data_IF_845388441730
#
_entry.id   IF_845388441730
#
_cell.length_a   1.000
_cell.length_b   1.000
_cell.length_c   1.000
_cell.angle_alpha   90.00
_cell.angle_beta   90.00
_cell.angle_gamma   90.00
#
_symmetry.space_group_name_H-M   'P 1'
#
loop_
_entity.id
_entity.type
_entity.pdbx_description
1 polymer ?
#
# COMPACT_ATOMS: atom_id res chain seq x y z
N UNK A 1 3.13 32.79 -8.15
CA UNK A 1 3.08 31.16 -8.98
C UNK A 1 1.80 30.45 -8.07
N UNK A 2 0.82 29.91 -8.74
CA UNK A 2 -0.56 29.65 -8.34
C UNK A 2 -1.24 29.29 -9.54
N UNK A 3 -1.95 27.99 -9.21
CA UNK A 3 -3.07 27.73 -10.34
C UNK A 3 -3.91 28.80 -10.76
N UNK A 4 -4.70 29.64 -9.68
CA UNK A 4 -5.56 30.97 -9.85
C UNK A 4 -4.68 31.71 -11.06
N UNK A 5 -3.65 31.99 -10.83
CA UNK A 5 -2.95 33.19 -11.58
C UNK A 5 -2.77 32.48 -13.25
N UNK A 6 -1.82 31.18 -13.11
CA UNK A 6 -0.65 31.03 -13.91
C UNK A 6 -1.92 30.07 -14.96
N UNK A 7 -2.81 29.01 -14.47
CA UNK A 7 -3.54 28.32 -15.23
C UNK A 7 -5.10 28.51 -15.78
N UNK A 8 -5.41 29.81 -15.37
CA UNK A 8 -7.07 30.71 -15.13
C UNK A 8 -7.33 30.11 -16.38
N UNK A 9 -7.34 29.69 -17.84
CA UNK A 9 -7.78 29.10 -18.65
C UNK A 9 -7.51 27.83 -19.11
N UNK A 10 -7.28 27.08 -18.19
CA UNK A 10 -6.75 25.50 -18.54
C UNK A 10 -6.95 24.24 -17.72
N UNK A 11 -8.45 24.78 -17.84
CA UNK A 11 -9.40 24.03 -17.02
C UNK A 11 -9.27 22.77 -17.14
N UNK A 12 -8.98 21.91 -18.47
CA UNK A 12 -9.18 20.71 -19.28
C UNK A 12 -7.50 20.37 -18.62
N UNK A 13 -6.89 20.86 -18.47
CA UNK A 13 -5.15 20.37 -18.32
C UNK A 13 -5.39 20.40 -16.59
N UNK A 14 -6.07 20.73 -15.95
CA UNK A 14 -6.18 20.40 -14.62
C UNK A 14 -6.78 19.28 -14.32
N UNK A 15 -8.03 19.14 -15.10
CA UNK A 15 -8.90 17.82 -15.15
C UNK A 15 -7.87 16.54 -15.44
N UNK A 16 -6.94 16.56 -16.74
CA UNK A 16 -5.85 15.79 -17.12
C UNK A 16 -5.19 15.55 -15.91
N UNK A 17 -4.79 16.46 -15.01
CA UNK A 17 -3.44 16.46 -13.93
C UNK A 17 -4.30 15.52 -13.04
N UNK A 18 -5.39 15.87 -12.55
CA UNK A 18 -6.11 15.24 -11.14
C UNK A 18 -6.60 13.67 -11.88
N UNK A 19 -6.55 13.59 -13.02
CA UNK A 19 -7.10 12.24 -13.60
C UNK A 19 -5.64 11.65 -13.67
N UNK A 20 -4.54 11.80 -14.07
CA UNK A 20 -3.39 11.02 -14.00
C UNK A 20 -3.12 10.74 -12.58
N UNK A 21 -3.21 11.88 -11.63
CA UNK A 21 -2.58 11.98 -9.87
C UNK A 21 -3.52 10.51 -9.69
N UNK A 22 -5.15 10.41 -9.71
CA UNK A 22 -6.15 9.35 -9.46
C UNK A 22 -5.32 8.23 -10.02
N UNK A 23 -4.77 8.16 -11.33
CA UNK A 23 -4.26 6.52 -11.71
C UNK A 23 -2.70 6.55 -11.32
N UNK A 24 -2.15 7.22 -10.62
CA UNK A 24 -0.96 7.11 -9.66
C UNK A 24 -1.29 6.42 -8.64
N UNK A 25 -2.15 7.51 -7.88
CA UNK A 25 -2.30 6.73 -6.39
C UNK A 25 -3.19 5.44 -6.50
N UNK A 26 -3.79 5.19 -7.91
CA UNK A 26 -4.93 4.07 -7.73
C UNK A 26 -3.53 2.51 -8.27
N UNK A 27 -2.38 2.79 -8.90
CA UNK A 27 -1.14 1.87 -9.13
C UNK A 27 -0.46 1.42 -7.94
N UNK A 28 -0.39 2.69 -6.68
CA UNK A 28 0.26 2.74 -5.73
C UNK A 28 -0.55 1.61 -4.61
N UNK A 29 -1.87 1.38 -4.75
CA UNK A 29 -2.42 1.03 -4.07
C UNK A 29 -3.05 -0.66 -4.78
N UNK A 30 -2.51 -0.76 -5.64
CA UNK A 30 -2.75 -2.12 -6.36
C UNK A 30 -0.92 -2.66 -5.82
N UNK A 31 0.08 -1.67 -5.68
CA UNK A 31 1.43 -2.19 -5.64
C UNK A 31 1.27 -2.52 -4.06
N UNK A 32 0.45 -1.82 -3.12
CA UNK A 32 0.46 -2.29 -1.53
C UNK A 32 -0.30 -3.35 -1.12
N UNK A 33 -1.37 -3.29 -1.92
CA UNK A 33 -2.39 -4.94 -2.02
C UNK A 33 -1.46 -6.04 -2.87
N UNK A 34 -0.73 -6.34 -3.33
CA UNK A 34 0.13 -6.84 -3.87
C UNK A 34 1.46 -7.45 -2.81
N UNK A 35 1.83 -5.81 -1.90
CA UNK A 35 2.72 -6.45 -1.24
C UNK A 35 2.41 -7.17 0.28
N UNK A 36 1.04 -6.49 1.08
CA UNK A 36 0.43 -7.22 2.01
C UNK A 36 0.44 -8.68 1.59
N UNK A 37 -0.16 -9.30 0.43
CA UNK A 37 -0.97 -10.35 0.14
C UNK A 37 0.96 -11.59 -0.02
N UNK A 38 1.54 -10.72 -0.48
CA UNK A 38 3.23 -11.36 -0.75
C UNK A 38 3.92 -11.90 0.85
N UNK A 39 4.02 -10.77 1.58
CA UNK A 39 4.55 -10.85 3.01
C UNK A 39 4.17 -11.70 3.73
N UNK A 40 2.55 -11.54 3.58
CA UNK A 40 1.68 -12.79 4.29
C UNK A 40 2.52 -14.03 3.84
N UNK A 41 1.75 -14.37 2.90
CA UNK A 41 2.65 -15.95 1.93
C UNK A 41 3.76 -15.95 1.77
N UNK A 42 4.71 -14.95 2.25
CA UNK A 42 6.19 -15.26 2.38
C UNK A 42 6.39 -15.63 3.88
N UNK A 43 5.72 -14.97 4.89
CA UNK A 43 5.67 -15.07 6.24
C UNK A 43 5.46 -16.65 6.51
N UNK A 44 3.94 -16.82 6.00
CA UNK A 44 3.36 -18.21 5.68
C UNK A 44 4.46 -19.65 5.05
N UNK A 45 5.08 -19.19 4.37
CA UNK A 45 6.28 -20.30 3.71
C UNK A 45 6.91 -20.49 5.13
N UNK A 46 7.69 -19.32 5.47
CA UNK A 46 9.11 -19.33 6.38
C UNK A 46 8.33 -20.36 7.74
N UNK A 47 7.60 -20.14 8.02
CA UNK A 47 7.06 -20.69 9.57
C UNK A 47 6.55 -22.09 9.13
N UNK A 48 6.25 -22.44 7.99
CA UNK A 48 6.20 -24.27 7.33
C UNK A 48 7.51 -24.83 7.01
N UNK A 49 8.52 -23.97 7.10
CA UNK A 49 9.74 -24.40 6.96
C UNK A 49 10.23 -24.75 8.64
N UNK A 50 10.05 -23.88 9.26
CA UNK A 50 10.35 -24.09 11.07
C UNK A 50 9.30 -25.14 11.71
N UNK A 51 8.45 -25.19 11.18
CA UNK A 51 7.64 -26.67 11.73
C UNK A 51 7.99 -27.79 10.85
N UNK A 52 8.64 -28.09 9.83
CA UNK A 52 9.01 -29.27 9.17
C UNK A 52 10.23 -29.57 10.12
N UNK A 53 11.01 -28.75 10.71
CA UNK A 53 12.61 -29.11 10.59
C UNK A 53 11.63 -29.19 12.43
N UNK A 54 11.02 -28.73 13.14
CA UNK A 54 10.73 -29.41 14.49
C UNK A 54 10.49 -30.77 14.27
N UNK A 55 9.82 -31.21 13.31
CA UNK A 55 9.25 -32.52 13.23
C UNK A 55 10.33 -33.19 13.14
N UNK A 56 11.21 -33.03 12.21
CA UNK A 56 12.58 -33.87 12.06
C UNK A 56 13.31 -34.01 13.37
N UNK A 57 13.19 -33.25 14.24
CA UNK A 57 14.72 -33.29 15.32
C UNK A 57 14.28 -34.05 16.13
N UNK A 58 13.49 -34.91 16.33
CA UNK A 58 13.01 -36.26 17.71
C UNK A 58 13.77 -36.82 17.92
N UNK A 59 14.92 -36.85 17.38
CA UNK A 59 15.28 -38.57 17.16
C UNK A 59 17.20 -37.79 18.26
N UNK A 60 17.27 -38.51 19.26
CA UNK A 60 18.42 -38.28 20.07
C UNK A 60 18.81 -37.34 20.64
N UNK A 61 18.79 -37.58 21.96
CA UNK A 61 19.54 -36.47 22.99
C UNK A 61 20.97 -36.43 23.17
N UNK A 62 21.57 -36.97 22.43
CA UNK A 62 23.13 -37.13 22.02
C UNK A 62 23.76 -35.60 21.09
N UNK A 63 22.73 -35.66 20.25
CA UNK A 63 22.97 -34.47 19.11
C UNK A 63 23.11 -33.28 19.93
N UNK A 64 21.95 -33.16 20.64
CA UNK A 64 21.85 -31.73 21.29
C UNK A 64 23.22 -30.81 21.84
N UNK A 65 24.06 -31.85 21.86
CA UNK A 65 25.51 -31.34 22.95
C UNK A 65 26.45 -30.36 21.53
N UNK A 66 26.25 -30.81 20.30
CA UNK A 66 27.17 -30.03 19.52
C UNK A 66 26.76 -28.37 19.02
N UNK A 67 27.92 -28.11 18.89
CA UNK A 67 28.32 -26.90 18.38
C UNK A 67 27.32 -26.43 17.23
N UNK A 68 27.18 -27.70 15.92
CA UNK A 68 26.44 -27.39 15.06
C UNK A 68 24.65 -27.32 15.04
N UNK A 69 24.67 -28.36 16.02
CA UNK A 69 22.90 -28.25 16.37
C UNK A 69 22.78 -27.14 17.46
N UNK A 70 23.38 -26.65 18.20
CA UNK A 70 22.99 -25.09 18.59
C UNK A 70 23.28 -24.30 17.62
N UNK A 71 23.91 -23.77 16.41
CA UNK A 71 23.63 -22.93 15.11
C UNK A 71 22.57 -23.12 15.12
N UNK A 72 22.35 -24.63 14.14
CA UNK A 72 21.45 -24.82 13.59
C UNK A 72 19.73 -24.22 13.98
N UNK A 73 19.75 -24.52 16.08
CA UNK A 73 18.52 -24.09 16.49
C UNK A 73 18.59 -22.86 16.43
N UNK A 74 19.54 -22.05 16.28
CA UNK A 74 19.35 -20.32 16.68
C UNK A 74 19.02 -20.40 14.71
N UNK A 75 19.19 -20.67 13.90
CA UNK A 75 19.13 -20.22 12.87
C UNK A 75 17.36 -20.56 12.23
N UNK A 76 16.59 -21.61 12.96
CA UNK A 76 15.66 -21.81 12.57
C UNK A 76 14.83 -20.95 13.86
N UNK A 77 15.34 -20.70 14.51
CA UNK A 77 14.76 -19.52 15.48
C UNK A 77 14.44 -18.47 14.95
N UNK A 78 15.62 -17.78 14.45
CA UNK A 78 15.73 -16.15 13.72
C UNK A 78 15.14 -16.91 12.65
N UNK A 79 15.05 -17.42 11.92
CA UNK A 79 14.02 -17.78 11.15
C UNK A 79 12.39 -17.60 11.02
N UNK A 80 12.08 -18.67 12.27
CA UNK A 80 10.43 -18.04 13.03
C UNK A 80 10.05 -16.88 13.22
N UNK A 81 11.05 -15.52 13.62
CA UNK A 81 11.13 -14.75 13.98
C UNK A 81 10.96 -14.10 12.96
N UNK A 82 11.88 -14.11 12.24
CA UNK A 82 11.42 -13.42 10.85
C UNK A 82 10.15 -13.83 9.74
N UNK A 83 9.27 -14.66 10.11
CA UNK A 83 8.10 -15.11 9.74
C UNK A 83 6.96 -14.07 10.37
N UNK A 84 7.47 -13.74 11.45
CA UNK A 84 6.39 -13.65 12.79
C UNK A 84 6.55 -11.38 12.33
N UNK A 85 8.34 -11.45 12.06
CA UNK A 85 8.12 -9.94 11.69
C UNK A 85 7.13 -9.85 10.16
N UNK A 86 7.49 -9.98 9.04
CA UNK A 86 6.69 -10.05 8.07
C UNK A 86 5.28 -10.64 8.01
N UNK A 87 4.62 -11.38 8.56
CA UNK A 87 3.18 -11.07 9.06
C UNK A 87 2.76 -9.65 9.72
N UNK A 88 3.62 -9.04 10.48
CA UNK A 88 3.15 -7.80 11.20
C UNK A 88 3.60 -6.56 10.41
N UNK A 89 4.57 -6.59 9.62
CA UNK A 89 4.84 -5.66 8.37
C UNK A 89 3.83 -5.62 7.29
N UNK A 90 3.17 -6.87 6.79
CA UNK A 90 1.67 -6.91 6.10
C UNK A 90 0.33 -6.57 6.63
N UNK A 91 0.56 -6.77 8.25
CA UNK A 91 -0.20 -6.11 8.83
C UNK A 91 -0.60 -4.58 8.98
N UNK A 92 0.13 -4.16 9.55
CA UNK A 92 1.04 -2.96 9.37
C UNK A 92 0.52 -2.01 8.43
N UNK A 93 1.08 -2.69 7.30
CA UNK A 93 0.82 -1.54 5.66
C UNK A 93 -0.57 -1.94 5.49
N UNK A 94 -1.43 -2.79 5.64
CA UNK A 94 -2.73 -3.17 5.39
C UNK A 94 -3.29 -1.59 6.19
N UNK A 95 -3.34 -2.02 7.63
CA UNK A 95 -4.37 -1.31 8.41
C UNK A 95 -3.92 0.38 8.15
N UNK A 96 -2.84 0.77 8.11
CA UNK A 96 -2.21 2.11 8.03
C UNK A 96 -1.81 2.44 6.81
N UNK A 97 -0.86 2.41 6.02
CA UNK A 97 -0.72 3.08 4.75
C UNK A 97 -1.26 2.96 3.70
N UNK A 98 -2.18 2.22 3.53
CA UNK A 98 -2.61 1.30 2.50
C UNK A 98 -3.96 1.53 2.47
N UNK A 99 -4.98 1.74 4.08
CA UNK A 99 -6.24 2.25 4.38
C UNK A 99 -6.08 3.39 3.87
N UNK A 100 -5.26 4.17 4.66
CA UNK A 100 -5.39 6.05 4.20
C UNK A 100 -5.05 6.52 2.91
N UNK A 101 -4.54 5.58 1.89
CA UNK A 101 -4.47 5.94 0.40
C UNK A 101 -5.97 5.06 0.15
N UNK A 102 -5.99 4.37 0.33
CA UNK A 102 -7.60 4.06 -0.08
C UNK A 102 -8.98 5.13 0.20
N UNK A 103 -8.51 6.10 1.11
CA UNK A 103 -9.57 7.36 1.53
C UNK A 103 -9.23 8.42 1.04
N UNK A 104 -7.55 8.45 0.71
CA UNK A 104 -7.30 9.88 0.09
C UNK A 104 -7.48 9.65 -1.47
N UNK A 105 -7.73 8.49 -2.35
CA UNK A 105 -8.38 8.25 -3.66
C UNK A 105 -9.40 8.23 -3.18
N UNK A 106 -10.62 8.49 -2.33
CA UNK A 106 -12.28 8.35 -2.20
C UNK A 106 -12.74 10.30 -1.97
N UNK A 107 -11.80 10.79 -1.33
CA UNK A 107 -11.56 12.51 -1.13
C UNK A 107 -10.86 12.63 -2.38
N UNK A 108 -9.87 12.70 -3.26
CA UNK A 108 -9.75 13.41 -4.36
C UNK A 108 -10.23 13.22 -5.30
N UNK A 109 -11.24 11.87 -5.33
CA UNK A 109 -12.35 11.83 -6.30
C UNK A 109 -13.45 12.78 -6.47
N UNK A 110 -13.91 13.02 -4.52
CA UNK A 110 -14.63 13.70 -4.10
C UNK A 110 -14.06 15.16 -4.62
N UNK A 111 -13.14 15.71 -4.34
CA UNK A 111 -12.31 17.06 -4.88
C UNK A 111 -12.60 17.21 -6.74
N UNK A 112 -12.55 16.21 -7.02
CA UNK A 112 -12.34 16.40 -8.71
C UNK A 112 -14.06 16.38 -9.15
N UNK A 113 -14.77 16.14 -8.40
CA UNK A 113 -16.41 15.91 -8.95
C UNK A 113 -16.71 17.75 -8.40
N UNK A 114 -16.24 18.20 -7.44
CA UNK A 114 -16.83 19.45 -7.03
C UNK A 114 -16.01 20.70 -7.63
N UNK A 115 -14.57 19.85 -7.74
CA UNK A 115 -14.24 20.76 -9.15
C UNK A 115 -14.79 21.21 -10.11
N UNK A 116 -15.25 20.32 -10.71
CA UNK A 116 -15.92 20.22 -12.57
C UNK A 116 -16.81 20.69 -12.36
N UNK A 117 -17.87 20.62 -10.73
CA UNK A 117 -19.50 21.45 -10.78
C UNK A 117 -19.05 22.79 -10.44
N UNK A 118 -18.13 23.38 -9.88
CA UNK A 118 -17.67 24.60 -9.54
C UNK A 118 -17.46 25.29 -10.94
N UNK A 119 -16.77 24.82 -11.65
CA UNK A 119 -16.46 25.38 -12.93
C UNK A 119 -17.49 25.52 -13.97
N UNK A 120 -18.42 24.28 -13.95
CA UNK A 120 -19.48 24.64 -14.89
C UNK A 120 -20.61 25.50 -13.85
N UNK A 121 -20.57 25.85 -12.93
CA UNK A 121 -21.61 27.13 -12.28
C UNK A 121 -20.91 28.34 -12.65
N UNK A 122 -19.61 28.50 -12.33
CA UNK A 122 -19.07 29.64 -13.01
C UNK A 122 -19.26 30.29 -14.32
N UNK A 123 -19.23 29.09 -15.63
CA UNK A 123 -19.18 29.15 -17.14
C UNK A 123 -20.57 29.73 -16.98
N UNK A 124 -21.29 28.80 -16.65
CA UNK A 124 -22.78 29.70 -16.66
C UNK A 124 -23.38 30.66 -16.41
N UNK A 125 -22.46 31.47 -15.32
CA UNK A 125 -23.05 32.73 -14.65
C UNK A 125 -22.48 33.36 -15.48
N UNK A 126 -20.90 33.59 -16.07
CA UNK A 126 -20.59 34.17 -16.92
C UNK A 126 -21.62 34.20 -18.33
N UNK A 127 -21.16 33.37 -18.76
CA UNK A 127 -22.43 33.02 -19.83
C UNK A 127 -23.50 33.84 -19.89
N UNK A 128 -24.31 33.96 -19.04
CA UNK A 128 -25.46 34.69 -18.55
C UNK A 128 -25.47 36.15 -18.40
N UNK A 129 -24.15 36.28 -17.70
CA UNK A 129 -23.69 38.05 -17.51
C UNK A 129 -23.33 38.10 -19.18
N UNK A 130 -22.90 38.02 -19.93
CA UNK A 130 -21.74 38.41 -21.26
C UNK A 130 -23.01 38.01 -22.34
N UNK A 131 -23.88 37.11 -22.18
CA UNK A 131 -24.87 37.34 -22.72
C UNK A 131 -26.32 38.29 -23.04
N UNK A 132 -26.24 39.10 -21.94
CA UNK A 132 -27.47 39.95 -22.05
C UNK A 132 -26.42 41.62 -22.03
#
# INVERSE_FOLDING_TARGET
MGFGSDLRNSHEALLKLQESELKVLETLRKFMSLRVKSDKEYASLLQNVCQQVEKHETSSPVDSLSNVTKSWASMVHQTEQLSRIMKTHAEDLNVGPLYRLTMMIKDKQQVKKSYQSMQQQLEAEVCKVTMI
#
